data_IF_363509196127
#
_entry.id   IF_363509196127
#
_cell.length_a   1.000
_cell.length_b   1.000
_cell.length_c   1.000
_cell.angle_alpha   90.00
_cell.angle_beta   90.00
_cell.angle_gamma   90.00
#
_symmetry.space_group_name_H-M   'P 1'
#
loop_
_entity.id
_entity.type
_entity.pdbx_description
1 polymer ?
#
# COMPACT_ATOMS: atom_id res chain seq x y z
N UNK A 1 -42.91 70.66 -38.68
CA UNK A 1 -43.39 70.32 -37.19
C UNK A 1 -42.39 69.25 -36.80
N UNK A 2 -41.36 69.07 -36.11
CA UNK A 2 -41.65 69.10 -34.59
C UNK A 2 -42.17 67.88 -34.00
N UNK A 3 -41.58 66.88 -33.65
CA UNK A 3 -40.63 66.57 -32.39
C UNK A 3 -42.07 66.22 -31.25
N UNK A 4 -41.65 64.80 -30.34
CA UNK A 4 -40.66 64.33 -30.37
C UNK A 4 -41.50 62.84 -30.11
N UNK A 5 -40.42 62.02 -28.77
CA UNK A 5 -39.88 62.28 -27.87
C UNK A 5 -39.28 60.42 -27.76
N UNK A 6 -37.93 60.45 -26.99
CA UNK A 6 -37.11 59.55 -25.88
C UNK A 6 -37.39 58.38 -25.46
N UNK A 7 -36.79 57.10 -25.81
CA UNK A 7 -36.48 56.08 -24.91
C UNK A 7 -37.55 55.23 -24.36
N UNK A 8 -36.94 53.92 -23.82
CA UNK A 8 -35.30 53.17 -23.42
C UNK A 8 -35.28 52.18 -23.82
N UNK A 9 -33.62 51.69 -23.24
CA UNK A 9 -33.43 50.00 -22.82
C UNK A 9 -33.42 49.48 -24.11
N UNK A 10 -32.48 49.38 -24.35
CA UNK A 10 -31.29 48.80 -24.62
C UNK A 10 -30.63 47.19 -24.93
N UNK A 11 -30.08 47.08 -26.29
CA UNK A 11 -28.78 47.33 -26.49
C UNK A 11 -28.11 45.26 -25.88
N UNK A 12 -27.28 44.72 -26.70
CA UNK A 12 -27.11 45.03 -27.96
C UNK A 12 -26.64 43.49 -28.47
N UNK A 13 -26.63 42.63 -29.63
CA UNK A 13 -25.74 43.10 -30.74
C UNK A 13 -24.36 42.79 -30.67
N UNK A 14 -23.32 42.28 -31.43
CA UNK A 14 -23.51 41.87 -31.92
C UNK A 14 -22.41 40.65 -32.42
N UNK A 15 -21.87 39.89 -33.10
CA UNK A 15 -20.51 39.12 -34.17
C UNK A 15 -19.28 39.21 -33.63
N UNK A 16 -18.54 38.12 -33.40
CA UNK A 16 -17.05 38.10 -33.49
C UNK A 16 -16.58 36.72 -33.94
N UNK A 17 -15.66 37.02 -34.54
CA UNK A 17 -15.04 35.81 -35.14
C UNK A 17 -13.91 35.58 -35.24
N UNK A 18 -13.02 33.56 -34.73
CA UNK A 18 -11.70 33.72 -34.96
C UNK A 18 -10.34 34.26 -34.05
N UNK A 19 -9.47 33.11 -34.21
CA UNK A 19 -7.77 33.78 -34.07
C UNK A 19 -7.69 32.25 -32.86
N UNK A 20 -6.26 33.00 -32.28
CA UNK A 20 -5.61 31.83 -31.41
C UNK A 20 -5.03 32.16 -30.15
N UNK A 21 -4.54 30.85 -29.39
CA UNK A 21 -4.36 30.60 -27.98
C UNK A 21 -3.33 31.42 -27.89
N UNK A 22 -2.73 32.05 -26.42
CA UNK A 22 -2.00 31.41 -25.78
C UNK A 22 -2.34 31.40 -24.18
N UNK A 23 -2.17 31.05 -23.54
CA UNK A 23 -1.78 30.71 -21.79
C UNK A 23 -2.23 31.99 -21.33
N UNK A 24 -2.97 31.62 -20.08
CA UNK A 24 -3.30 31.97 -18.49
C UNK A 24 -4.00 31.27 -18.18
N UNK A 25 -3.76 31.99 -16.41
CA UNK A 25 -4.03 30.65 -15.47
C UNK A 25 -5.11 30.72 -14.22
N UNK A 26 -6.23 30.12 -14.34
CA UNK A 26 -6.87 30.38 -12.81
C UNK A 26 -6.92 29.17 -12.31
N UNK A 27 -7.62 29.11 -10.68
CA UNK A 27 -6.95 27.62 -10.11
C UNK A 27 -8.28 27.58 -9.17
N UNK A 28 -8.94 25.84 -9.86
CA UNK A 28 -9.21 25.50 -8.94
C UNK A 28 -8.39 23.86 -8.82
N UNK A 29 -7.93 23.94 -8.03
CA UNK A 29 -8.47 23.47 -6.29
C UNK A 29 -8.91 21.98 -5.99
N UNK A 30 -9.02 21.32 -7.10
CA UNK A 30 -9.00 19.64 -6.97
C UNK A 30 -8.13 19.30 -6.15
N UNK A 31 -8.28 18.87 -4.92
CA UNK A 31 -7.49 18.31 -3.60
C UNK A 31 -6.98 17.11 -4.03
N UNK A 32 -5.90 17.15 -4.90
CA UNK A 32 -4.58 16.23 -4.92
C UNK A 32 -4.09 16.29 -3.37
N UNK A 33 -4.46 15.34 -2.50
CA UNK A 33 -3.81 14.86 -1.25
C UNK A 33 -2.70 14.29 -2.06
N UNK A 34 -1.32 15.12 -1.95
CA UNK A 34 -0.43 13.95 -1.82
C UNK A 34 -0.13 13.18 -1.24
N UNK A 35 -0.09 12.02 -1.79
CA UNK A 35 0.27 10.22 -1.57
C UNK A 35 1.46 10.41 -0.60
N UNK A 36 1.28 9.95 1.03
CA UNK A 36 2.30 10.12 1.85
C UNK A 36 3.46 9.60 1.15
N UNK A 37 4.71 10.23 1.53
CA UNK A 37 5.95 9.58 1.43
C UNK A 37 6.38 8.38 1.60
N UNK A 38 6.55 7.69 0.36
CA UNK A 38 6.78 6.05 0.54
C UNK A 38 5.78 5.19 1.05
N UNK A 39 4.41 5.21 0.37
CA UNK A 39 3.51 4.02 0.13
C UNK A 39 4.15 3.13 -1.22
N UNK A 40 5.70 2.65 -0.74
CA UNK A 40 6.44 1.72 -1.72
C UNK A 40 5.78 0.09 -1.21
N UNK A 41 4.90 -0.26 -2.21
CA UNK A 41 4.03 -1.36 -2.02
C UNK A 41 5.66 -2.40 -1.81
N UNK A 42 5.16 -3.55 -0.94
CA UNK A 42 6.38 -4.43 -0.64
C UNK A 42 6.23 -5.28 -1.65
N UNK A 43 7.50 -5.31 -2.25
CA UNK A 43 7.77 -6.27 -3.78
C UNK A 43 7.72 -7.91 -2.95
N UNK A 44 7.12 -8.63 -2.70
CA UNK A 44 6.96 -9.97 -2.33
C UNK A 44 8.09 -10.48 -3.65
N UNK A 45 7.68 -10.55 -4.79
CA UNK A 45 8.43 -11.24 -6.46
C UNK A 45 10.08 -10.94 -5.87
N UNK A 46 10.59 -9.88 -5.36
CA UNK A 46 11.90 -9.58 -5.08
C UNK A 46 12.21 -10.50 -3.89
N UNK A 47 12.07 -10.85 -2.65
CA UNK A 47 12.41 -11.79 -1.98
C UNK A 47 11.69 -13.40 -2.12
N UNK A 48 10.90 -13.37 -3.16
CA UNK A 48 10.80 -14.86 -4.14
C UNK A 48 12.05 -15.84 -3.80
N UNK A 49 11.67 -16.79 -3.24
CA UNK A 49 12.58 -18.28 -3.76
C UNK A 49 12.23 -19.58 -4.26
N UNK A 50 12.80 -20.02 -5.13
CA UNK A 50 12.38 -21.40 -5.63
C UNK A 50 13.02 -22.26 -5.49
N UNK A 51 12.34 -23.34 -5.20
CA UNK A 51 13.26 -24.59 -4.23
C UNK A 51 13.69 -25.77 -5.61
N UNK A 52 14.60 -26.33 -5.34
CA UNK A 52 15.25 -27.41 -6.23
C UNK A 52 14.11 -28.10 -7.20
N UNK A 53 12.72 -28.00 -6.61
CA UNK A 53 11.63 -28.64 -7.52
C UNK A 53 10.72 -28.19 -8.08
N UNK A 54 11.00 -26.21 -8.02
CA UNK A 54 10.42 -25.41 -9.00
C UNK A 54 9.41 -24.85 -8.04
N UNK A 55 9.07 -25.30 -6.90
CA UNK A 55 8.05 -24.76 -6.47
C UNK A 55 8.43 -23.10 -5.55
N UNK A 56 7.88 -22.15 -5.51
CA UNK A 56 7.81 -20.87 -4.85
C UNK A 56 7.69 -21.22 -3.41
N UNK A 57 8.25 -19.86 -2.86
CA UNK A 57 8.57 -20.25 -1.41
C UNK A 57 8.76 -18.59 -0.93
N UNK A 58 8.97 -18.13 0.27
CA UNK A 58 9.02 -16.99 1.05
C UNK A 58 10.00 -17.32 1.96
N UNK A 59 11.04 -16.45 2.71
CA UNK A 59 11.55 -17.29 4.11
C UNK A 59 10.83 -15.67 4.70
N UNK A 60 10.57 -16.08 5.94
CA UNK A 60 9.86 -15.41 6.94
C UNK A 60 10.76 -14.09 7.36
N UNK A 61 12.57 -14.47 7.68
CA UNK A 61 13.22 -13.62 7.95
C UNK A 61 13.67 -12.33 6.81
N UNK A 62 13.10 -12.91 5.72
CA UNK A 62 13.19 -11.64 4.48
C UNK A 62 12.17 -11.28 3.99
N UNK A 63 10.99 -11.70 4.38
CA UNK A 63 9.86 -10.35 4.34
C UNK A 63 9.82 -9.69 5.93
N UNK A 64 10.63 -10.29 7.15
CA UNK A 64 10.20 -9.27 8.28
C UNK A 64 11.16 -8.11 7.88
N UNK A 65 12.00 -8.37 6.99
CA UNK A 65 13.17 -7.08 6.64
C UNK A 65 12.10 -5.98 5.89
N UNK A 66 11.46 -6.99 4.54
CA UNK A 66 10.49 -6.22 4.06
C UNK A 66 9.43 -5.59 4.01
N UNK A 67 8.61 -6.02 5.44
CA UNK A 67 8.09 -5.08 6.15
C UNK A 67 8.14 -4.33 7.49
N UNK A 68 9.50 -3.70 7.23
CA UNK A 68 10.72 -2.87 8.03
C UNK A 68 10.22 -3.39 9.52
N UNK A 69 10.19 -5.00 10.21
CA UNK A 69 10.26 -5.62 11.56
C UNK A 69 11.59 -5.92 11.53
N UNK A 70 12.15 -4.64 12.85
CA UNK A 70 13.37 -4.76 13.27
C UNK A 70 14.28 -5.91 14.26
N UNK A 71 13.22 -5.94 15.29
CA UNK A 71 12.96 -7.39 16.29
C UNK A 71 12.17 -7.85 15.65
N UNK A 72 12.75 -9.44 15.70
CA UNK A 72 12.07 -10.84 15.27
C UNK A 72 10.33 -11.08 15.80
N UNK A 73 10.84 -10.81 17.61
CA UNK A 73 9.81 -10.94 18.31
C UNK A 73 8.58 -10.35 18.05
N UNK A 74 8.39 -9.27 17.33
CA UNK A 74 7.48 -8.38 17.18
C UNK A 74 6.56 -9.08 15.67
N UNK A 75 7.65 -9.49 14.94
CA UNK A 75 7.11 -10.23 13.59
C UNK A 75 6.77 -11.67 14.00
N UNK A 76 7.10 -12.66 15.24
CA UNK A 76 6.38 -13.92 15.63
C UNK A 76 4.78 -13.35 16.28
N UNK A 77 4.65 -12.19 16.08
CA UNK A 77 2.99 -11.52 17.62
C UNK A 77 2.55 -11.66 15.49
N UNK A 78 3.18 -11.25 14.56
CA UNK A 78 2.24 -10.87 13.33
C UNK A 78 1.87 -12.34 12.63
N UNK A 79 3.56 -13.24 12.57
CA UNK A 79 3.13 -14.48 12.22
C UNK A 79 2.33 -15.36 12.82
N UNK A 80 2.02 -15.35 14.48
CA UNK A 80 0.70 -16.08 15.51
C UNK A 80 -0.20 -15.35 14.22
N UNK A 81 -0.30 -14.32 14.87
CA UNK A 81 -1.97 -13.52 13.90
C UNK A 81 -2.49 -14.43 13.06
N UNK A 82 -1.27 -14.59 11.64
CA UNK A 82 -1.57 -15.07 10.68
C UNK A 82 -2.09 -16.24 10.82
N UNK A 83 -1.13 -17.06 11.57
CA UNK A 83 -1.55 -18.68 11.74
C UNK A 83 -3.32 -18.84 12.12
N UNK A 84 -3.58 -18.01 13.02
CA UNK A 84 -4.70 -18.07 13.85
C UNK A 84 -5.55 -17.84 12.53
N UNK A 85 -5.81 -16.13 11.96
CA UNK A 85 -6.38 -15.87 10.85
C UNK A 85 -6.46 -17.07 9.54
N UNK A 86 -5.36 -17.84 9.52
CA UNK A 86 -5.30 -18.80 8.44
C UNK A 86 -6.63 -20.18 8.80
N UNK A 87 -6.40 -20.33 10.26
CA UNK A 87 -7.61 -21.50 10.49
C UNK A 87 -8.99 -20.69 10.62
N UNK A 88 -8.92 -19.37 10.80
CA UNK A 88 -10.44 -19.02 10.89
C UNK A 88 -10.74 -19.10 9.26
N UNK A 89 -9.80 -18.88 8.50
CA UNK A 89 -11.41 -18.75 6.75
C UNK A 89 -10.55 -20.71 6.45
N UNK A 90 -10.58 -21.47 7.25
CA UNK A 90 -10.76 -23.22 7.06
C UNK A 90 -9.53 -23.47 6.24
N UNK A 91 -8.28 -22.60 6.29
CA UNK A 91 -6.71 -23.04 5.41
C UNK A 91 -6.30 -23.52 6.71
N UNK A 92 -5.12 -24.94 6.33
CA UNK A 92 -4.37 -25.78 7.05
C UNK A 92 -3.21 -24.72 7.16
N UNK A 93 -2.82 -24.29 8.79
CA UNK A 93 -1.47 -23.52 8.87
C UNK A 93 -0.14 -24.50 8.03
N UNK A 94 0.25 -25.27 8.61
CA UNK A 94 1.15 -26.16 8.16
C UNK A 94 1.51 -26.10 6.18
N UNK A 95 0.63 -25.83 5.83
CA UNK A 95 0.07 -25.93 4.55
C UNK A 95 0.62 -24.40 3.98
N UNK A 96 0.87 -23.46 5.01
CA UNK A 96 2.20 -22.05 4.52
C UNK A 96 2.44 -21.49 5.59
N UNK A 97 2.91 -21.89 6.46
CA UNK A 97 3.85 -21.51 8.06
C UNK A 97 4.55 -22.80 8.06
N UNK A 98 5.58 -23.50 7.31
CA UNK A 98 6.34 -23.87 7.39
C UNK A 98 7.16 -24.08 8.95
N UNK A 99 7.39 -24.36 9.54
CA UNK A 99 8.62 -23.79 10.39
C UNK A 99 10.22 -24.50 9.98
N UNK A 100 10.94 -23.58 10.26
CA UNK A 100 12.28 -24.00 9.34
C UNK A 100 13.27 -23.41 10.37
N UNK A 101 14.83 -23.54 9.82
CA UNK A 101 15.90 -22.76 10.39
C UNK A 101 16.56 -22.29 9.43
N UNK A 102 17.13 -21.05 9.54
CA UNK A 102 17.94 -20.45 8.47
C UNK A 102 19.33 -20.18 9.38
N UNK A 103 20.40 -20.41 8.98
CA UNK A 103 21.83 -20.22 9.14
C UNK A 103 22.48 -19.15 8.60
N UNK A 104 22.93 -17.45 9.61
CA UNK A 104 23.21 -16.41 9.17
C UNK A 104 24.97 -16.66 10.25
N UNK A 105 25.60 -15.95 8.99
CA UNK A 105 26.76 -15.28 9.47
C UNK A 105 26.73 -14.45 10.49
N UNK A 106 27.72 -14.63 11.44
CA UNK A 106 27.70 -13.99 12.45
C UNK A 106 29.19 -13.27 12.73
N UNK A 107 30.31 -13.86 11.90
CA UNK A 107 31.74 -13.16 11.20
C UNK A 107 32.33 -13.90 10.73
N UNK A 108 33.81 -14.44 10.63
CA UNK A 108 34.57 -14.30 9.73
C UNK A 108 34.63 -16.02 10.14
N UNK A 109 34.42 -16.74 10.23
CA UNK A 109 33.88 -18.14 10.81
C UNK A 109 32.78 -18.58 11.59
N UNK A 110 31.87 -17.98 12.28
CA UNK A 110 30.91 -18.47 13.08
C UNK A 110 29.42 -18.01 12.21
N UNK A 111 28.99 -19.55 12.09
CA UNK A 111 27.65 -19.34 11.92
C UNK A 111 26.66 -19.94 12.97
N UNK A 112 25.35 -18.84 13.24
CA UNK A 112 24.42 -19.09 13.93
C UNK A 112 23.04 -19.66 13.44
N UNK A 113 22.62 -21.04 13.91
CA UNK A 113 21.44 -21.13 13.61
C UNK A 113 20.12 -20.30 14.12
N UNK A 114 19.29 -19.73 13.34
CA UNK A 114 17.82 -18.73 13.68
C UNK A 114 16.83 -19.38 13.25
N UNK A 115 15.79 -19.71 14.17
CA UNK A 115 14.87 -20.17 13.73
C UNK A 115 13.69 -19.26 12.79
N UNK A 116 13.35 -19.66 11.78
CA UNK A 116 12.70 -19.21 10.61
C UNK A 116 11.40 -19.77 10.01
N UNK A 117 10.71 -19.31 9.14
CA UNK A 117 9.57 -19.60 8.99
C UNK A 117 9.65 -19.28 7.25
N UNK A 118 9.39 -20.90 6.17
CA UNK A 118 9.21 -21.15 5.08
C UNK A 118 7.68 -20.70 4.69
N UNK A 119 7.61 -19.72 4.14
CA UNK A 119 5.84 -19.46 3.71
C UNK A 119 5.48 -19.44 2.57
N UNK A 120 4.32 -19.99 2.21
CA UNK A 120 3.66 -19.82 1.02
C UNK A 120 3.23 -18.43 0.55
N UNK A 121 2.64 -18.36 -0.89
CA UNK A 121 2.49 -16.70 -1.77
C UNK A 121 1.42 -16.10 -1.00
N UNK A 122 0.10 -17.30 -0.11
CA UNK A 122 -0.68 -17.04 0.38
C UNK A 122 -0.37 -16.90 1.79
N UNK A 123 0.59 -17.43 2.92
CA UNK A 123 1.01 -17.16 4.30
C UNK A 123 2.05 -16.09 4.40
N UNK A 124 2.40 -15.60 2.73
CA UNK A 124 2.97 -14.15 3.07
C UNK A 124 2.20 -12.57 2.97
N UNK A 125 1.18 -12.91 2.34
CA UNK A 125 0.50 -12.04 2.24
C UNK A 125 -0.86 -11.70 3.38
N UNK A 126 -1.04 -13.11 3.95
CA UNK A 126 -1.84 -13.04 5.59
C UNK A 126 -0.94 -12.71 6.51
N UNK A 127 0.34 -12.45 6.70
CA UNK A 127 1.76 -12.03 7.14
C UNK A 127 1.14 -10.63 7.12
N UNK A 128 1.53 -9.55 5.59
CA UNK A 128 1.39 -8.53 5.87
C UNK A 128 -0.05 -7.58 6.09
N UNK A 129 -1.10 -8.60 6.02
CA UNK A 129 -2.54 -8.09 6.86
C UNK A 129 -2.76 -8.26 7.99
N UNK A 130 -1.76 -8.99 8.63
CA UNK A 130 -2.12 -9.19 10.17
C UNK A 130 -0.87 -9.00 11.00
N UNK A 131 -0.46 -7.27 10.49
CA UNK A 131 0.84 -7.16 11.19
C UNK A 131 0.35 -6.08 12.38
N UNK A 132 1.46 -5.17 12.49
CA UNK A 132 1.22 -4.49 13.63
C UNK A 132 0.52 -3.31 13.08
N UNK A 133 -0.45 -2.50 13.65
CA UNK A 133 -1.17 -1.19 12.98
C UNK A 133 -0.30 -0.25 13.00
N UNK A 134 0.47 -0.13 14.50
CA UNK A 134 1.16 0.80 14.57
C UNK A 134 2.44 0.99 13.88
N UNK A 135 2.58 0.33 12.69
CA UNK A 135 3.07 1.03 11.45
C UNK A 135 2.67 1.85 10.67
N UNK A 136 3.31 2.98 10.04
CA UNK A 136 2.79 4.07 9.34
C UNK A 136 1.69 3.03 8.29
N UNK A 137 2.48 2.25 7.63
CA UNK A 137 2.22 1.64 6.52
C UNK A 137 0.77 0.79 6.98
N UNK A 138 0.55 0.21 7.64
CA UNK A 138 -0.57 -0.12 8.26
C UNK A 138 -1.49 0.58 8.94
N UNK A 139 -1.01 1.59 9.85
CA UNK A 139 -2.24 2.81 10.57
C UNK A 139 -2.73 3.45 8.84
N UNK A 140 -2.06 3.59 8.00
CA UNK A 140 -2.83 4.40 6.83
C UNK A 140 -3.95 3.68 5.92
N UNK A 141 -3.80 2.28 6.11
CA UNK A 141 -5.39 1.57 5.98
C UNK A 141 -6.24 1.29 7.11
N UNK A 142 -5.85 1.68 8.22
CA UNK A 142 -6.81 1.89 8.74
C UNK A 142 -7.81 3.24 8.85
N UNK A 143 -7.28 4.20 8.87
CA UNK A 143 -7.44 5.92 8.74
C UNK A 143 -7.97 5.86 7.69
N UNK A 144 -8.37 5.15 6.55
CA UNK A 144 -9.06 5.42 4.90
C UNK A 144 -10.32 4.70 5.73
N UNK A 145 -10.75 3.27 6.75
CA UNK A 145 -11.86 3.04 6.67
C UNK A 145 -12.96 3.85 8.25
N UNK A 146 -12.64 4.82 8.26
CA UNK A 146 -13.22 5.45 9.63
C UNK A 146 -13.70 7.30 8.92
N UNK A 147 -13.32 7.31 7.77
CA UNK A 147 -13.86 8.92 6.86
C UNK A 147 -15.30 8.39 6.05
N UNK A 148 -15.53 7.47 5.46
CA UNK A 148 -16.76 6.84 4.64
C UNK A 148 -17.66 6.29 5.86
N UNK A 149 -17.69 6.67 6.87
CA UNK A 149 -18.79 5.79 7.94
C UNK A 149 -19.50 7.01 8.83
N UNK A 150 -19.38 7.83 7.69
CA UNK A 150 -20.35 9.44 8.58
C UNK A 150 -20.35 10.58 7.25
N UNK A 151 -21.12 10.12 5.96
CA UNK A 151 -21.72 10.20 5.33
C UNK A 151 -22.87 9.55 4.58
#
# INVERSE_FOLDING_TARGET
>A
MTADDTSNNDDNSTEAEATAAPTDNRSDSDSATPPPPHTQTPDFDSIKQVSPYGVEYWSARDLSKLLGYTDWRNFEVAIKRSITSCEQVGQQPADHFVGSNKMIGLGKSAQREIKDYILSRFGSYLISQNGDPRKPEIAAAQAYSDDDANH
#
